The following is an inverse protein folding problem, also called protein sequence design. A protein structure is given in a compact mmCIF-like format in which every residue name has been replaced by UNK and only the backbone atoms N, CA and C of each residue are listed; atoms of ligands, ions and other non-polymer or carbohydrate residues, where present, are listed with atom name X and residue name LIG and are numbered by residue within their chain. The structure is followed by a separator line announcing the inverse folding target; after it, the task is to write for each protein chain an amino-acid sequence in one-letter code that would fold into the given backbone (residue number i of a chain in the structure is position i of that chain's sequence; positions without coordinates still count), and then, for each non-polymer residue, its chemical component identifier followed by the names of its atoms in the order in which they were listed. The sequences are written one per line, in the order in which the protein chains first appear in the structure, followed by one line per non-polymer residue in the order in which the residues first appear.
data_IF_043527863745
#
_entry.id   IF_043527863745
#
_cell.length_a   1.000
_cell.length_b   1.000
_cell.length_c   1.000
_cell.angle_alpha   90.00
_cell.angle_beta   90.00
_cell.angle_gamma   90.00
#
_symmetry.space_group_name_H-M   'P 1'
#
loop_
_entity.id
_entity.type
_entity.pdbx_description
1 polymer ?
#
# COMPACT_ATOMS: atom_id res chain seq x y z
N UNK A 1 -53.30 -0.67 -16.30
CA UNK A 1 -52.17 -1.26 -15.16
C UNK A 1 -50.84 -1.66 -15.71
N UNK A 2 -50.99 -1.94 -17.10
CA UNK A 2 -49.48 -3.34 -17.66
C UNK A 2 -48.55 -1.59 -18.18
N UNK A 3 -48.83 -0.77 -18.23
CA UNK A 3 -47.55 0.57 -18.79
C UNK A 3 -46.76 0.80 -17.66
N UNK A 4 -47.42 0.99 -16.63
CA UNK A 4 -46.77 1.78 -15.59
C UNK A 4 -45.54 0.65 -14.78
N UNK A 5 -45.49 -0.71 -14.79
CA UNK A 5 -45.28 -1.65 -13.99
C UNK A 5 -43.79 -2.18 -15.23
N UNK A 6 -44.36 -1.46 -16.75
CA UNK A 6 -43.41 -2.04 -17.77
C UNK A 6 -41.84 -0.74 -17.73
N UNK A 7 -42.52 0.53 -17.36
CA UNK A 7 -41.90 1.27 -17.16
C UNK A 7 -40.83 1.31 -15.58
N UNK A 8 -41.24 0.96 -14.82
CA UNK A 8 -40.44 0.45 -13.48
C UNK A 8 -39.19 -0.27 -13.43
N UNK A 9 -39.54 -1.49 -14.45
CA UNK A 9 -38.74 -2.28 -15.16
C UNK A 9 -37.70 -1.90 -15.83
N UNK A 10 -38.19 -0.86 -16.67
CA UNK A 10 -37.07 -0.48 -17.84
C UNK A 10 -35.99 0.73 -17.05
N UNK A 11 -36.40 1.11 -16.38
CA UNK A 11 -35.82 2.27 -15.47
C UNK A 11 -34.44 1.47 -14.40
N UNK A 12 -35.08 0.22 -13.70
CA UNK A 12 -34.34 -0.46 -12.98
C UNK A 12 -33.23 -1.01 -13.84
N UNK A 13 -33.38 -1.14 -14.83
CA UNK A 13 -32.24 -1.94 -16.10
C UNK A 13 -31.40 -0.76 -16.43
N UNK A 14 -31.89 0.67 -16.96
CA UNK A 14 -30.97 1.99 -16.94
C UNK A 14 -30.23 1.91 -16.14
N UNK A 15 -30.13 1.85 -14.38
CA UNK A 15 -29.38 1.67 -13.17
C UNK A 15 -28.97 1.11 -13.24
N UNK A 16 -29.16 0.02 -13.54
CA UNK A 16 -28.34 -1.57 -13.44
C UNK A 16 -26.82 -0.92 -14.79
N UNK A 17 -27.36 -0.42 -15.71
CA UNK A 17 -26.36 -0.06 -17.19
C UNK A 17 -25.87 0.81 -16.44
N UNK A 18 -25.77 2.10 -15.90
CA UNK A 18 -24.93 3.54 -15.26
C UNK A 18 -24.19 3.02 -14.33
N UNK A 19 -24.29 2.06 -13.67
CA UNK A 19 -23.55 1.27 -12.32
C UNK A 19 -22.57 0.85 -13.07
N UNK A 20 -22.72 -0.23 -13.89
CA UNK A 20 -21.58 -0.74 -14.33
C UNK A 20 -21.21 -0.28 -15.51
N UNK A 21 -21.43 1.12 -16.11
CA UNK A 21 -20.54 2.06 -16.67
C UNK A 21 -19.84 2.86 -15.95
N UNK A 22 -20.35 3.37 -14.71
CA UNK A 22 -19.24 4.12 -13.54
C UNK A 22 -18.17 2.80 -13.28
N UNK A 23 -18.34 1.75 -12.74
CA UNK A 23 -17.41 0.67 -12.51
C UNK A 23 -16.58 0.68 -13.38
N UNK A 24 -17.06 0.24 -14.55
CA UNK A 24 -15.92 0.20 -16.03
C UNK A 24 -15.17 1.03 -16.07
N UNK A 25 -15.84 2.93 -15.61
CA UNK A 25 -15.02 3.69 -15.82
C UNK A 25 -14.00 3.87 -15.00
N UNK A 26 -14.38 3.17 -13.53
CA UNK A 26 -13.15 3.27 -12.41
C UNK A 26 -12.21 2.48 -12.27
N UNK A 27 -12.71 1.22 -13.09
CA UNK A 27 -11.61 0.63 -13.80
C UNK A 27 -10.46 0.53 -14.60
N UNK A 28 -10.82 1.73 -15.65
CA UNK A 28 -10.43 2.15 -16.74
C UNK A 28 -9.40 3.23 -16.47
N UNK A 29 -9.48 4.00 -15.48
CA UNK A 29 -8.94 5.22 -14.87
C UNK A 29 -7.69 4.43 -14.02
N UNK A 30 -7.85 3.31 -13.39
CA UNK A 30 -7.13 2.52 -12.85
C UNK A 30 -5.97 1.74 -13.72
N UNK A 31 -6.57 1.45 -14.62
CA UNK A 31 -5.58 0.77 -15.73
C UNK A 31 -4.91 2.20 -16.27
N UNK A 32 -5.02 2.95 -16.37
CA UNK A 32 -4.82 4.24 -17.39
C UNK A 32 -3.07 4.66 -16.24
N UNK A 33 -3.61 4.93 -14.96
CA UNK A 33 -2.66 4.79 -14.23
C UNK A 33 -2.01 3.67 -14.08
N UNK A 34 -1.85 2.28 -13.91
CA UNK A 34 -1.04 1.45 -14.27
C UNK A 34 -0.35 1.86 -15.15
N UNK A 35 -1.04 1.96 -16.94
CA UNK A 35 -0.07 2.23 -17.94
C UNK A 35 1.05 3.08 -17.79
N UNK A 36 0.73 4.57 -17.49
CA UNK A 36 1.38 5.80 -17.29
C UNK A 36 2.90 5.40 -16.22
N UNK A 37 2.60 4.26 -14.86
CA UNK A 37 3.68 3.62 -14.11
C UNK A 37 4.59 2.84 -15.13
N UNK A 38 4.07 2.28 -15.53
CA UNK A 38 4.74 0.60 -16.90
C UNK A 38 5.79 1.62 -17.32
N UNK A 39 5.17 2.68 -18.21
CA UNK A 39 5.72 3.55 -19.25
C UNK A 39 6.70 4.38 -18.70
N UNK A 40 6.66 4.71 -17.20
CA UNK A 40 7.41 5.57 -17.03
C UNK A 40 8.98 5.41 -17.04
N UNK A 41 9.77 6.28 -17.07
CA UNK A 41 11.21 5.96 -16.88
C UNK A 41 11.76 5.00 -16.07
N UNK A 42 12.28 3.19 -16.16
CA UNK A 42 12.44 2.49 -15.33
C UNK A 42 14.28 3.03 -14.82
N UNK A 43 14.36 3.28 -14.11
CA UNK A 43 15.50 3.65 -13.21
C UNK A 43 16.22 3.06 -13.42
N UNK A 44 17.60 2.63 -13.82
CA UNK A 44 18.99 1.63 -13.81
C UNK A 44 18.81 0.69 -12.47
N UNK A 45 19.23 -0.27 -12.34
CA UNK A 45 18.95 -1.26 -10.88
C UNK A 45 20.22 -1.18 -10.48
N UNK A 46 21.22 -0.46 -10.57
CA UNK A 46 22.06 0.09 -9.64
C UNK A 46 21.66 1.53 -9.21
N UNK A 47 21.04 2.70 -9.85
CA UNK A 47 20.59 3.59 -9.01
C UNK A 47 19.29 3.36 -8.35
N UNK A 48 18.46 2.16 -8.28
CA UNK A 48 17.82 1.43 -7.54
C UNK A 48 18.22 1.31 -6.10
N UNK A 49 19.40 0.15 -6.36
CA UNK A 49 20.05 -0.42 -5.34
C UNK A 49 20.70 0.98 -4.79
N UNK A 50 20.98 1.76 -4.87
CA UNK A 50 21.94 3.00 -4.39
C UNK A 50 20.42 3.48 -3.73
N UNK A 51 19.81 4.29 -3.89
CA UNK A 51 18.48 4.78 -3.47
C UNK A 51 17.75 3.92 -2.15
N UNK A 52 18.03 2.58 -2.38
CA UNK A 52 17.51 1.73 -1.38
C UNK A 52 18.51 1.51 -0.59
N UNK A 53 19.92 1.85 -0.54
CA UNK A 53 20.89 1.83 0.19
C UNK A 53 20.77 3.23 1.55
N UNK A 54 19.95 4.10 1.14
CA UNK A 54 19.67 5.02 1.87
C UNK A 54 18.51 5.17 2.77
N UNK A 55 18.12 3.38 2.24
CA UNK A 55 16.61 3.27 3.02
C UNK A 55 16.91 1.75 3.72
N UNK A 56 16.09 1.50 4.76
CA UNK A 56 16.10 0.51 5.88
C UNK A 56 16.23 -1.07 4.86
N UNK A 57 16.00 -1.11 3.95
CA UNK A 57 15.68 -2.27 2.81
C UNK A 57 16.71 -3.08 2.85
N UNK A 58 17.00 -4.35 3.26
CA UNK A 58 17.77 -5.29 3.84
C UNK A 58 18.63 -5.09 5.51
N UNK A 59 17.70 -4.25 5.62
CA UNK A 59 18.58 -4.26 6.83
C UNK A 59 17.40 -4.59 8.17
N UNK A 60 17.81 -4.86 9.46
CA UNK A 60 16.78 -5.16 10.65
C UNK A 60 16.51 -4.16 11.54
N UNK A 61 17.26 -3.17 11.10
CA UNK A 61 16.85 -1.65 11.38
C UNK A 61 15.98 -1.65 10.42
N UNK A 62 14.62 -1.01 10.41
CA UNK A 62 13.57 -0.69 9.97
C UNK A 62 13.38 0.61 10.36
N UNK A 63 13.24 1.63 9.63
CA UNK A 63 12.77 2.94 9.66
C UNK A 63 11.15 3.55 9.92
N UNK A 64 10.25 2.42 9.79
CA UNK A 64 9.00 2.68 9.66
C UNK A 64 8.49 2.63 11.49
N UNK A 65 7.79 3.14 11.68
CA UNK A 65 6.81 3.05 13.05
C UNK A 65 5.85 1.64 12.63
N UNK A 66 5.23 0.72 13.29
CA UNK A 66 4.20 0.11 13.66
C UNK A 66 3.34 0.20 12.91
N UNK A 67 3.37 1.08 12.82
CA UNK A 67 1.70 2.23 11.97
C UNK A 67 1.63 2.02 10.77
N UNK A 68 2.95 1.60 9.91
CA UNK A 68 3.54 1.40 8.65
C UNK A 68 3.82 0.24 8.68
N UNK A 69 2.85 -0.92 8.20
CA UNK A 69 3.01 -2.13 8.04
C UNK A 69 4.14 -2.81 6.95
N UNK A 70 5.40 -2.58 7.16
CA UNK A 70 6.06 -2.79 5.80
C UNK A 70 6.15 -4.16 5.79
N UNK A 71 5.73 -4.57 4.46
CA UNK A 71 5.90 -6.61 4.17
C UNK A 71 6.89 -6.87 4.35
N UNK A 72 8.16 -6.52 4.39
CA UNK A 72 10.01 -7.17 4.61
C UNK A 72 10.23 -6.87 5.66
N UNK A 73 9.52 -6.33 6.55
CA UNK A 73 9.96 -6.17 8.30
C UNK A 73 9.04 -7.11 8.67
N UNK A 74 7.74 -7.43 8.33
CA UNK A 74 6.91 -8.43 8.79
C UNK A 74 7.30 -9.75 8.35
N UNK A 75 7.77 -9.94 6.81
CA UNK A 75 8.66 -11.46 6.83
C UNK A 75 9.77 -11.73 7.19
N UNK A 76 10.04 -10.71 7.68
CA UNK A 76 11.44 -11.10 8.70
C UNK A 76 11.10 -11.27 10.40
N UNK A 77 10.47 -10.80 10.84
CA UNK A 77 9.37 -11.13 12.04
C UNK A 77 8.83 -12.32 12.34
N UNK A 78 8.06 -12.81 11.12
CA UNK A 78 7.48 -14.16 10.86
C UNK A 78 9.26 -15.24 10.74
N UNK A 79 10.02 -14.87 10.10
CA UNK A 79 10.93 -16.23 9.78
C UNK A 79 11.90 -16.02 11.29
N UNK A 80 11.79 -14.97 12.14
CA UNK A 80 12.55 -15.34 13.38
C UNK A 80 11.96 -15.03 14.49
N UNK A 81 10.33 -15.61 14.03
CA UNK A 81 9.49 -15.45 15.13
C UNK A 81 9.44 -14.46 16.67
N UNK A 82 9.57 -13.05 15.86
CA UNK A 82 9.99 -11.92 16.71
C UNK A 82 8.09 -11.47 16.53
N UNK A 83 7.98 -10.65 17.42
CA UNK A 83 6.32 -9.80 17.54
C UNK A 83 7.09 -8.30 17.29
N UNK A 84 6.69 -8.35 15.66
CA UNK A 84 6.65 -6.54 15.49
C UNK A 84 6.32 -5.48 16.33
N UNK A 85 5.76 -4.93 17.42
CA UNK A 85 5.67 -4.59 18.65
C UNK A 85 6.34 -4.74 19.30
N UNK A 86 7.17 -5.12 19.87
CA UNK A 86 7.85 -6.04 20.85
C UNK A 86 9.38 -5.34 20.27
N UNK A 87 9.79 -5.74 19.21
CA UNK A 87 11.23 -5.21 18.31
C UNK A 87 11.22 -3.53 18.24
N UNK A 88 9.72 -3.23 18.33
CA UNK A 88 9.65 -2.03 17.99
C UNK A 88 10.11 -0.89 19.21
N UNK A 89 9.57 -1.65 20.30
CA UNK A 89 9.27 -1.61 22.03
C UNK A 89 11.03 -1.28 21.92
N UNK A 90 11.76 -2.49 21.83
CA UNK A 90 13.12 -2.40 22.06
C UNK A 90 13.73 -1.13 21.39
N UNK A 91 13.62 -0.89 20.32
CA UNK A 91 14.52 0.18 19.73
C UNK A 91 14.07 1.27 20.01
N UNK A 92 12.99 1.34 20.50
CA UNK A 92 12.44 2.80 21.19
C UNK A 92 13.47 2.98 22.10
N UNK A 93 13.54 2.14 23.53
CA UNK A 93 14.50 2.11 24.62
C UNK A 93 15.66 2.27 24.47
N UNK A 94 16.35 1.69 23.32
CA UNK A 94 17.69 1.79 23.02
C UNK A 94 17.99 3.40 22.95
N UNK A 95 17.39 4.09 21.78
CA UNK A 95 17.56 5.06 21.45
C UNK A 95 17.32 6.18 22.74
N UNK A 96 15.89 5.49 23.55
CA UNK A 96 16.12 6.62 24.76
C UNK A 96 17.03 6.40 25.88
N UNK A 97 17.68 5.35 26.10
CA UNK A 97 18.50 5.36 26.38
C UNK A 97 19.87 5.87 25.72
N UNK A 98 20.15 5.94 24.87
CA UNK A 98 21.42 6.68 24.07
C UNK A 98 21.04 8.12 24.21
N UNK A 99 20.01 8.53 24.21
CA UNK A 99 19.44 9.91 24.50
C UNK A 99 19.53 10.60 25.88
N UNK A 100 19.62 10.01 26.92
CA UNK A 100 20.40 10.28 28.10
C UNK A 100 21.76 9.94 28.79
N UNK A 101 22.35 9.32 28.02
CA UNK A 101 23.78 9.43 28.52
C UNK A 101 24.48 10.44 28.27
N UNK A 102 23.43 11.11 26.41
CA UNK A 102 24.70 12.35 25.84
C UNK A 102 24.03 13.90 26.23
N UNK A 103 23.46 13.66 27.91
CA UNK A 103 22.96 14.63 28.58
C UNK A 103 23.75 14.85 30.17
#
# INVERSE_FOLDING_TARGET
MEETEKASIIDGMIDELEKGVEEGRKALETYRYLKKISEADKIPKDQADKAMEVTCYGHLAGCCGPEKECPTQLAVCEALGLDPVELFQVKKDAVDAWLKEEK
#
